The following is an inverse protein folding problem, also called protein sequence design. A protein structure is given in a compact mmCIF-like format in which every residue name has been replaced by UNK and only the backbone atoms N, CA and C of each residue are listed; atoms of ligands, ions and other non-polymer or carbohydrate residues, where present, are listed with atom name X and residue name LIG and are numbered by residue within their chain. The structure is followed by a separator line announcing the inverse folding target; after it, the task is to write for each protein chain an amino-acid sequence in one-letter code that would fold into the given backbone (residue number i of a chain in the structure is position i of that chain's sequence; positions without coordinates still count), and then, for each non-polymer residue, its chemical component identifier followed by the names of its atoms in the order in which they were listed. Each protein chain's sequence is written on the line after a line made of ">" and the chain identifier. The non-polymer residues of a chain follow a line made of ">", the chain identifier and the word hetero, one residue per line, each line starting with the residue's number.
data_IF_818476747816
#
_entry.id   IF_818476747816
#
_cell.length_a   1.000
_cell.length_b   1.000
_cell.length_c   1.000
_cell.angle_alpha   90.00
_cell.angle_beta   90.00
_cell.angle_gamma   90.00
#
_symmetry.space_group_name_H-M   'P 1'
#
loop_
_entity.id
_entity.type
_entity.pdbx_description
1 polymer ?
#
# COMPACT_ATOMS: atom_id res chain seq x y z
N UNK A 1 -8.02 -10.21 16.36
CA UNK A 1 -7.40 -8.64 15.92
C UNK A 1 -7.53 -8.41 17.35
N UNK A 2 -6.18 -7.96 17.22
CA UNK A 2 -5.83 -6.50 18.60
C UNK A 2 -5.79 -5.12 17.80
N UNK A 3 -6.12 -4.17 18.64
CA UNK A 3 -5.86 -3.13 18.48
C UNK A 3 -4.94 -2.89 18.85
N UNK A 4 -4.39 -1.31 18.42
CA UNK A 4 -3.24 -0.90 19.16
C UNK A 4 -3.52 0.64 19.28
N UNK A 5 -3.45 1.40 20.49
CA UNK A 5 -3.73 3.07 20.46
C UNK A 5 -2.76 4.01 20.85
N UNK A 6 -2.74 4.96 21.22
CA UNK A 6 -1.89 5.75 21.68
C UNK A 6 -0.73 5.90 21.71
N UNK A 7 0.65 6.48 21.52
CA UNK A 7 1.74 6.04 21.09
C UNK A 7 2.49 5.11 21.47
N UNK A 8 3.17 4.61 20.21
CA UNK A 8 4.11 3.69 20.26
C UNK A 8 5.60 3.63 19.62
N UNK A 9 6.24 3.75 20.73
CA UNK A 9 8.01 4.58 20.20
C UNK A 9 8.72 3.56 19.99
N UNK A 10 8.79 2.24 20.03
CA UNK A 10 9.24 0.95 19.74
C UNK A 10 9.04 0.65 18.55
N UNK A 11 10.03 -0.05 17.63
CA UNK A 11 9.76 -0.39 16.16
C UNK A 11 8.92 -2.19 16.88
N UNK A 12 7.59 -2.08 15.75
CA UNK A 12 6.42 -2.95 15.58
C UNK A 12 6.82 -3.83 14.90
N UNK A 13 7.02 -5.44 14.96
CA UNK A 13 7.12 -6.62 14.22
C UNK A 13 5.64 -7.11 14.58
N UNK A 14 4.94 -7.20 13.04
CA UNK A 14 3.28 -7.86 13.16
C UNK A 14 3.52 -8.75 12.55
N UNK A 15 3.31 -9.98 13.00
CA UNK A 15 2.72 -11.34 12.33
C UNK A 15 1.28 -11.67 12.91
N UNK A 16 0.61 -10.82 13.31
CA UNK A 16 -1.32 -11.63 13.44
C UNK A 16 -1.46 -10.12 13.20
N UNK A 17 -3.32 -9.97 13.36
CA UNK A 17 -3.51 -9.09 12.98
C UNK A 17 -3.92 -8.14 13.48
N UNK A 18 -3.59 -7.05 13.62
CA UNK A 18 -3.39 -6.14 13.87
C UNK A 18 -4.29 -4.44 13.55
N UNK A 19 -5.05 -3.86 13.95
CA UNK A 19 -5.56 -2.17 13.45
C UNK A 19 -4.58 -1.15 14.89
N UNK A 20 -3.68 -0.13 14.16
CA UNK A 20 -2.86 0.69 14.86
C UNK A 20 -4.02 1.42 14.48
N UNK A 21 -4.86 2.23 15.27
CA UNK A 21 -5.67 3.52 15.68
C UNK A 21 -4.47 4.49 16.10
N UNK A 22 -3.72 4.51 17.09
CA UNK A 22 -2.94 5.14 17.44
C UNK A 22 -1.76 5.50 16.80
N UNK A 23 -0.72 6.43 16.88
CA UNK A 23 0.89 6.91 16.55
C UNK A 23 1.77 5.87 16.61
N UNK A 24 2.39 5.02 15.41
CA UNK A 24 3.85 4.37 15.27
C UNK A 24 4.76 5.12 14.82
N UNK A 25 5.72 5.93 16.02
CA UNK A 25 6.59 6.62 15.75
C UNK A 25 7.61 6.22 15.11
N UNK A 26 7.97 4.64 15.48
CA UNK A 26 9.33 4.37 15.07
C UNK A 26 8.87 3.59 13.81
N UNK A 27 10.04 2.42 13.40
CA UNK A 27 9.23 2.11 11.79
C UNK A 27 8.60 0.77 11.94
N UNK A 28 7.91 0.12 11.23
CA UNK A 28 6.54 -1.10 11.51
C UNK A 28 7.57 -2.29 10.19
N UNK A 29 7.11 -3.19 10.80
CA UNK A 29 7.17 -4.46 9.82
C UNK A 29 6.25 -5.16 10.03
N UNK A 30 5.70 -5.51 8.78
CA UNK A 30 4.59 -6.69 8.79
C UNK A 30 5.15 -7.74 8.18
N UNK A 31 5.42 -8.87 8.86
CA UNK A 31 5.97 -10.01 8.27
C UNK A 31 5.11 -10.95 8.09
N UNK A 32 5.24 -12.15 7.16
CA UNK A 32 4.62 -13.25 6.70
C UNK A 32 3.26 -13.43 7.81
N UNK A 33 2.10 -13.59 7.44
CA UNK A 33 0.90 -14.19 8.03
C UNK A 33 0.53 -12.84 8.51
N UNK A 34 1.54 -11.41 8.98
CA UNK A 34 0.92 -10.54 9.80
C UNK A 34 -0.20 -9.65 8.58
N UNK A 35 -1.43 -9.40 9.29
CA UNK A 35 -2.00 -8.04 8.72
C UNK A 35 -1.87 -6.67 9.81
N UNK A 36 -2.04 -5.78 9.13
CA UNK A 36 -1.89 -4.17 9.71
C UNK A 36 -2.99 -3.39 9.06
N UNK A 37 -3.99 -3.24 9.41
CA UNK A 37 -4.64 -1.70 9.59
C UNK A 37 -4.23 -0.35 10.01
N UNK A 38 -3.66 0.47 9.22
CA UNK A 38 -3.69 1.46 9.54
C UNK A 38 -4.16 2.61 9.70
N UNK A 39 -5.58 2.83 10.52
CA UNK A 39 -6.45 3.73 10.50
C UNK A 39 -6.05 4.80 11.59
N UNK A 40 -4.95 4.75 12.47
CA UNK A 40 -4.35 6.12 12.59
C UNK A 40 -2.68 6.63 11.72
N UNK A 41 -1.56 6.62 12.42
CA UNK A 41 -0.76 7.19 11.92
C UNK A 41 1.00 6.35 12.09
N UNK A 42 1.28 5.82 10.93
CA UNK A 42 2.49 5.72 10.95
C UNK A 42 4.16 6.98 10.44
N UNK A 43 5.14 7.27 11.44
CA UNK A 43 5.84 8.81 11.02
C UNK A 43 7.33 7.71 10.59
N UNK A 44 7.41 6.43 11.05
CA UNK A 44 8.43 5.82 10.44
C UNK A 44 8.07 5.20 9.27
N UNK A 45 9.36 4.31 8.87
CA UNK A 45 9.26 3.48 7.98
C UNK A 45 8.17 2.25 7.88
N UNK A 46 7.53 1.82 7.13
CA UNK A 46 6.85 0.50 6.71
C UNK A 46 7.60 -0.22 5.63
N UNK A 47 7.99 -1.56 5.92
CA UNK A 47 8.28 -2.56 5.51
C UNK A 47 7.31 -4.03 5.62
N UNK A 48 6.85 -3.90 4.05
CA UNK A 48 5.96 -4.93 4.06
C UNK A 48 6.38 -6.05 3.53
N UNK A 49 6.70 -7.17 4.48
CA UNK A 49 7.48 -8.34 3.71
C UNK A 49 6.17 -9.40 2.72
N UNK A 50 7.41 -10.38 2.58
CA UNK A 50 6.31 -11.80 1.48
C UNK A 50 5.58 -11.96 2.71
N UNK A 51 4.34 -12.43 1.92
CA UNK A 51 3.25 -12.80 2.56
C UNK A 51 2.68 -11.62 3.92
N UNK A 52 2.94 -10.27 3.77
CA UNK A 52 2.49 -9.44 5.02
C UNK A 52 1.26 -8.83 4.03
N UNK A 53 -0.25 -8.39 4.57
CA UNK A 53 -0.90 -7.42 4.50
C UNK A 53 -0.79 -6.37 4.72
N UNK A 54 -1.12 -5.33 4.27
CA UNK A 54 -1.43 -3.88 4.90
C UNK A 54 -2.64 -3.02 4.12
N UNK A 55 -3.20 -2.41 5.23
CA UNK A 55 -4.38 -1.61 4.48
C UNK A 55 -4.09 -0.28 5.61
N UNK A 56 -3.73 0.57 4.33
CA UNK A 56 -3.77 2.08 4.80
C UNK A 56 -4.75 2.76 4.46
N UNK A 57 -5.61 3.13 5.51
CA UNK A 57 -6.55 3.78 5.73
C UNK A 57 -6.26 5.65 6.42
N UNK A 58 -5.57 5.46 7.23
CA UNK A 58 -5.09 7.03 7.78
C UNK A 58 -4.11 7.77 6.76
N UNK A 59 -3.02 7.50 7.83
CA UNK A 59 -1.39 7.85 6.88
C UNK A 59 -0.08 7.74 6.92
N UNK A 60 0.42 7.01 6.59
CA UNK A 60 1.96 6.87 6.42
C UNK A 60 2.75 8.13 5.91
N UNK A 61 3.45 8.66 6.86
CA UNK A 61 4.91 9.83 6.29
C UNK A 61 5.77 9.03 6.28
N UNK A 62 6.57 8.22 6.76
CA UNK A 62 7.69 7.38 6.19
C UNK A 62 7.35 6.68 5.04
N UNK A 63 8.58 6.34 4.06
CA UNK A 63 8.79 5.23 3.43
C UNK A 63 8.04 4.19 3.48
N UNK A 64 6.77 3.51 2.54
CA UNK A 64 6.37 2.16 2.51
C UNK A 64 7.52 1.36 1.38
N UNK A 65 7.71 0.59 1.97
CA UNK A 65 8.34 -0.52 1.32
C UNK A 65 7.62 -1.79 0.61
N UNK A 66 7.76 -2.56 -0.12
CA UNK A 66 6.37 -3.69 -0.51
C UNK A 66 7.38 -4.61 -1.29
N UNK A 67 8.01 -5.72 -0.31
CA UNK A 67 8.47 -7.00 -0.81
C UNK A 67 7.86 -7.42 -1.85
N UNK A 68 8.71 -8.61 -2.38
CA UNK A 68 7.89 -9.60 -3.57
C UNK A 68 6.50 -10.86 -2.87
N UNK A 69 5.77 -10.70 -2.79
CA UNK A 69 4.28 -10.98 -2.46
C UNK A 69 4.01 -10.37 -1.34
N UNK A 70 4.62 -9.29 -1.07
CA UNK A 70 3.61 -8.18 -0.11
C UNK A 70 2.64 -7.40 -0.56
N UNK A 71 1.67 -7.28 -0.03
CA UNK A 71 0.12 -6.54 -0.20
C UNK A 71 0.19 -5.23 0.56
N UNK A 72 -0.60 -3.93 -0.17
CA UNK A 72 -0.51 -3.05 0.33
C UNK A 72 -1.71 -2.54 -0.50
N UNK A 73 -3.01 -2.30 0.49
CA UNK A 73 -3.89 -1.51 -0.08
C UNK A 73 -3.88 -0.23 0.64
N UNK A 74 -3.56 1.09 -0.68
CA UNK A 74 -3.95 2.02 0.38
C UNK A 74 -5.51 2.63 0.16
N UNK A 75 -5.93 3.15 0.87
CA UNK A 75 -6.96 4.14 0.81
C UNK A 75 -7.10 5.40 1.32
N UNK A 76 -6.00 5.71 2.10
CA UNK A 76 -5.56 6.76 2.88
C UNK A 76 -4.38 7.30 2.39
N UNK A 77 -3.22 7.76 2.75
CA UNK A 77 -1.97 8.55 2.69
C UNK A 77 -1.19 7.71 2.17
N UNK A 78 -0.16 8.09 1.72
CA UNK A 78 1.10 7.56 1.49
C UNK A 78 2.00 8.30 1.21
N UNK A 79 2.67 9.62 2.11
CA UNK A 79 2.92 11.03 1.96
C UNK A 79 4.56 10.54 1.31
N UNK A 80 5.26 9.70 2.52
CA UNK A 80 6.65 9.27 2.19
C UNK A 80 6.90 8.39 0.96
N UNK A 81 5.88 8.03 0.20
CA UNK A 81 5.64 7.66 -1.22
C UNK A 81 5.81 5.84 -0.59
N UNK A 82 6.01 5.26 -1.71
CA UNK A 82 5.65 3.88 -2.05
C UNK A 82 6.64 3.52 -3.43
N UNK A 83 7.96 2.38 -2.52
CA UNK A 83 8.50 1.51 -3.39
C UNK A 83 7.88 -0.06 -3.13
N UNK A 84 7.84 -0.33 -4.64
CA UNK A 84 7.46 -2.29 -4.59
C UNK A 84 8.77 -2.88 -5.02
N UNK A 85 9.32 -3.81 -4.68
CA UNK A 85 10.14 -4.39 -5.84
C UNK A 85 9.35 -6.40 -5.50
N UNK A 86 8.23 -5.90 -6.52
CA UNK A 86 7.93 -7.31 -7.05
C UNK A 86 6.44 -7.29 -6.44
N UNK A 87 5.98 -6.59 -4.97
CA UNK A 87 5.10 -6.53 -4.42
C UNK A 87 3.63 -6.06 -4.93
N UNK A 88 2.55 -6.35 -4.57
CA UNK A 88 1.25 -5.68 -5.15
C UNK A 88 0.73 -4.16 -4.53
N UNK A 89 0.80 -2.98 -5.01
CA UNK A 89 -0.20 -1.81 -4.84
C UNK A 89 -1.25 -1.93 -5.12
N UNK A 90 -2.77 -1.68 -4.60
CA UNK A 90 -3.88 -1.49 -4.78
C UNK A 90 -3.94 -0.24 -4.32
N UNK A 91 -4.31 1.08 -5.30
CA UNK A 91 -4.91 2.54 -4.80
C UNK A 91 -6.29 2.85 -4.95
N UNK A 92 -7.07 3.09 -3.77
CA UNK A 92 -8.61 3.28 -3.61
C UNK A 92 -8.76 4.74 -3.80
N UNK A 93 -9.70 5.23 -4.95
CA UNK A 93 -10.34 6.67 -4.77
C UNK A 93 -10.00 7.17 -3.79
N UNK A 94 -9.69 8.47 -4.02
CA UNK A 94 -9.27 9.74 -3.02
C UNK A 94 -8.09 9.50 -2.18
N UNK A 95 -7.37 8.35 -2.82
CA UNK A 95 -5.71 7.53 -1.71
C UNK A 95 -5.04 8.95 -2.63
N UNK A 96 -3.93 9.35 -1.63
CA UNK A 96 -2.69 9.74 -2.16
C UNK A 96 -1.39 9.55 -1.64
N UNK A 97 -0.33 9.75 -3.01
CA UNK A 97 1.05 9.32 -2.75
C UNK A 97 1.75 10.40 -3.16
N UNK A 98 2.92 10.25 -2.25
CA UNK A 98 3.68 11.26 -2.14
C UNK A 98 4.35 11.29 -3.47
N UNK A 99 5.25 10.03 -3.48
CA UNK A 99 5.94 9.21 -4.79
C UNK A 99 5.74 7.54 -4.88
N UNK A 100 5.78 7.12 -6.18
CA UNK A 100 5.30 5.62 -6.42
C UNK A 100 6.70 5.30 -7.28
N UNK A 101 7.40 4.45 -6.72
CA UNK A 101 8.48 3.59 -8.03
C UNK A 101 8.25 2.23 -7.48
N UNK A 102 8.57 2.00 -8.68
CA UNK A 102 7.77 0.23 -9.30
C UNK A 102 9.61 -0.52 -9.88
N UNK A 103 9.73 -1.49 -8.73
CA UNK A 103 10.84 -1.86 -9.06
C UNK A 103 10.93 -3.22 -9.00
N UNK A 104 11.33 -3.83 -10.46
CA UNK A 104 11.13 -5.35 -11.34
C UNK A 104 9.50 -5.60 -10.77
N UNK A 105 9.05 -6.10 -12.02
CA UNK A 105 7.38 -6.79 -11.92
C UNK A 105 6.36 -6.28 -11.20
N UNK A 106 6.65 -5.41 -10.31
CA UNK A 106 5.32 -4.52 -9.25
C UNK A 106 4.15 -4.32 -10.26
N UNK A 107 2.98 -4.19 -9.72
CA UNK A 107 2.07 -4.01 -10.38
C UNK A 107 0.86 -3.04 -9.46
N UNK A 108 0.36 -2.07 -10.34
CA UNK A 108 -0.41 -1.64 -9.28
C UNK A 108 -1.96 -2.19 -10.38
N UNK A 109 -2.75 -2.36 -9.23
CA UNK A 109 -3.93 -2.63 -9.49
C UNK A 109 -5.31 -1.80 -9.31
N UNK A 110 -6.07 -1.65 -10.05
CA UNK A 110 -7.22 -0.91 -9.73
C UNK A 110 -8.17 -1.88 -8.35
N UNK A 111 -8.02 -0.88 -7.39
CA UNK A 111 -9.17 -0.90 -6.52
C UNK A 111 -10.78 -0.97 -7.03
N UNK A 112 -11.51 -2.43 -6.61
CA UNK A 112 -12.97 -2.79 -7.75
C UNK A 112 -13.79 -2.00 -7.17
N UNK A 113 -13.62 -0.39 -7.16
CA UNK A 113 -15.01 0.14 -7.10
C UNK A 113 -15.95 -0.34 -8.18
N UNK A 114 -17.34 -0.06 -8.20
CA UNK A 114 -17.55 -0.09 -9.37
C UNK A 114 -17.62 1.49 -10.46
N UNK A 115 -17.32 0.94 -11.40
CA UNK A 115 -17.03 2.62 -12.25
C UNK A 115 -18.50 3.37 -12.90
N UNK A 116 -18.52 4.65 -12.03
CA UNK A 116 -18.69 5.84 -12.32
C UNK A 116 -17.87 7.05 -13.76
N UNK A 117 -17.79 6.15 -14.50
CA UNK A 117 -17.19 6.89 -15.36
C UNK A 117 -17.46 8.39 -15.37
N UNK A 118 -15.90 9.28 -15.17
CA UNK A 118 -16.00 11.12 -15.83
C UNK A 118 -14.38 11.31 -15.60
N UNK A 119 -13.89 10.99 -16.56
CA UNK A 119 -12.23 11.99 -16.83
C UNK A 119 -11.21 11.13 -17.17
N UNK A 120 -10.99 11.40 -18.65
CA UNK A 120 -9.95 11.42 -19.32
C UNK A 120 -8.53 11.06 -18.88
N UNK A 121 -8.24 9.60 -19.61
CA UNK A 121 -7.17 9.19 -19.30
C UNK A 121 -6.26 9.73 -20.70
N UNK A 122 -4.74 10.05 -20.18
CA UNK A 122 -4.21 10.79 -21.51
C UNK A 122 -3.33 9.15 -22.24
N UNK A 123 -3.49 9.93 -23.91
CA UNK A 123 -3.11 9.54 -24.77
C UNK A 123 -2.48 8.46 -25.27
N UNK A 124 -1.29 8.44 -24.22
CA UNK A 124 -0.11 7.32 -24.34
C UNK A 124 -0.28 5.84 -23.85
N UNK A 125 -1.55 5.74 -23.03
CA UNK A 125 -2.14 3.87 -22.86
C UNK A 125 -3.13 4.04 -22.94
N UNK A 126 -2.95 2.56 -24.01
CA UNK A 126 -4.06 1.97 -24.93
C UNK A 126 -3.95 0.74 -23.81
N UNK A 127 -5.18 0.42 -23.35
CA UNK A 127 -5.59 -1.07 -22.06
C UNK A 127 -5.63 -1.93 -23.32
N UNK A 128 -4.62 -3.38 -22.33
CA UNK A 128 -4.49 -4.37 -23.43
C UNK A 128 -5.12 -5.35 -22.18
N UNK A 129 -5.89 -5.94 -22.86
CA UNK A 129 -6.58 -7.32 -21.91
C UNK A 129 -5.44 -8.23 -21.83
N UNK A 130 -5.28 -8.24 -20.78
CA UNK A 130 -4.65 -9.96 -20.49
C UNK A 130 -5.35 -10.47 -19.74
N UNK A 131 -6.52 -11.93 -19.87
CA UNK A 131 -7.12 -12.29 -18.49
C UNK A 131 -8.02 -11.12 -18.04
N UNK A 132 -8.71 -11.52 -17.22
CA UNK A 132 -9.70 -10.82 -16.14
C UNK A 132 -9.09 -9.57 -15.65
N UNK A 133 -8.09 -9.13 -16.04
CA UNK A 133 -6.87 -8.28 -15.45
C UNK A 133 -6.58 -6.91 -16.48
N UNK A 134 -6.75 -5.70 -16.36
CA UNK A 134 -6.04 -4.38 -16.87
C UNK A 134 -4.73 -4.43 -16.60
N UNK A 135 -3.84 -4.74 -17.23
CA UNK A 135 -2.59 -4.05 -17.09
C UNK A 135 -1.87 -2.49 -17.61
N UNK A 136 -1.78 -2.16 -17.32
CA UNK A 136 -1.07 -0.47 -17.59
C UNK A 136 0.65 -0.97 -18.08
N UNK A 137 0.80 -1.30 -18.74
CA UNK A 137 2.17 -1.17 -19.49
C UNK A 137 2.76 -0.29 -20.84
N UNK A 138 4.02 0.26 -20.04
CA UNK A 138 4.56 1.53 -20.95
C UNK A 138 4.83 0.79 -22.58
N UNK A 139 4.34 1.58 -23.21
CA UNK A 139 4.67 1.17 -24.75
C UNK A 139 6.19 1.94 -25.09
N UNK A 140 7.16 0.91 -25.40
CA UNK A 140 8.57 1.71 -26.23
C UNK A 140 8.07 1.67 -27.51
#
# INVERSE_FOLDING_TARGET
>A
MRQLTGIIADHLVITDVVDLVGVATADVTVALGGTLIVTGLVSGALDVQAGGLVSIEGAVLGPVTVAWGGHVELLGRALGGIETQGGVVRVGAGSRIGSLRIDHEGRLGPHAARPEATGSIPWFMLPRRYGDGMVLSRVD
#
